data_IF_422968880248
#
_entry.id   IF_422968880248
#
_cell.length_a   1.000
_cell.length_b   1.000
_cell.length_c   1.000
_cell.angle_alpha   90.00
_cell.angle_beta   90.00
_cell.angle_gamma   90.00
#
_symmetry.space_group_name_H-M   'P 1'
#
loop_
_entity.id
_entity.type
_entity.pdbx_description
1 polymer ?
#
# COMPACT_ATOMS: atom_id res chain seq x y z
N UNK A 1 38.10 -15.81 -8.81
CA UNK A 1 36.51 -16.40 -9.01
C UNK A 1 35.80 -16.44 -8.04
N UNK A 2 36.25 -17.74 -6.85
CA UNK A 2 35.01 -18.03 -5.60
C UNK A 2 35.38 -17.07 -5.12
N UNK A 3 36.17 -16.01 -4.55
CA UNK A 3 36.12 -15.55 -2.95
C UNK A 3 35.19 -13.86 -3.71
N UNK A 4 35.74 -13.49 -4.82
CA UNK A 4 34.47 -12.23 -5.16
C UNK A 4 32.79 -12.97 -5.23
N UNK A 5 32.61 -14.11 -5.94
CA UNK A 5 30.99 -14.52 -5.47
C UNK A 5 30.57 -14.28 -4.25
N UNK A 6 31.49 -15.09 -3.11
CA UNK A 6 31.28 -14.85 -1.77
C UNK A 6 31.03 -13.80 -1.26
N UNK A 7 32.33 -12.96 -1.37
CA UNK A 7 32.08 -10.85 -1.46
C UNK A 7 30.75 -10.94 -1.36
N UNK A 8 30.35 -10.46 -2.70
CA UNK A 8 29.06 -10.39 -3.43
C UNK A 8 27.76 -10.82 -2.96
N UNK A 9 27.74 -12.15 -2.57
CA UNK A 9 26.45 -12.73 -1.63
C UNK A 9 26.39 -11.89 -0.63
N UNK A 10 27.69 -11.94 -0.22
CA UNK A 10 27.18 -11.46 1.47
C UNK A 10 27.02 -9.94 1.25
N UNK A 11 26.99 -9.17 0.08
CA UNK A 11 26.35 -7.89 0.21
C UNK A 11 25.41 -7.70 -0.70
N UNK A 12 25.03 -8.85 -1.06
CA UNK A 12 23.18 -8.86 -1.56
C UNK A 12 22.75 -8.83 -0.29
N UNK A 13 22.88 -9.88 0.60
CA UNK A 13 22.40 -10.33 1.63
C UNK A 13 21.87 -9.09 2.55
N UNK A 14 23.33 -8.61 2.97
CA UNK A 14 22.93 -7.23 3.89
C UNK A 14 21.93 -6.05 3.21
N UNK A 15 22.40 -5.88 1.89
CA UNK A 15 21.27 -5.13 1.22
C UNK A 15 20.39 -5.36 1.50
N UNK A 16 19.31 -6.30 1.03
CA UNK A 16 18.22 -7.06 1.09
C UNK A 16 17.75 -6.55 2.49
N UNK A 17 18.62 -6.98 3.81
CA UNK A 17 18.06 -6.79 4.83
C UNK A 17 18.05 -5.82 5.31
N UNK A 18 18.20 -4.81 4.69
CA UNK A 18 18.45 -3.17 5.29
C UNK A 18 17.17 -2.55 4.04
N UNK A 19 17.15 -3.08 3.11
CA UNK A 19 15.19 -2.81 2.20
C UNK A 19 14.60 -3.49 2.74
N UNK A 20 14.64 -4.63 3.69
CA UNK A 20 13.37 -5.53 4.61
C UNK A 20 13.07 -4.46 5.46
N UNK A 21 14.37 -3.70 6.11
CA UNK A 21 14.33 -2.48 6.92
C UNK A 21 13.14 -1.44 6.99
N UNK A 22 13.38 -0.62 5.82
CA UNK A 22 13.55 0.84 4.67
C UNK A 22 11.88 0.29 4.26
N UNK A 23 11.66 -0.88 4.07
CA UNK A 23 10.50 -1.35 3.63
C UNK A 23 9.38 -1.33 4.74
N UNK A 24 10.04 -1.98 6.13
CA UNK A 24 9.15 -1.70 7.19
C UNK A 24 8.87 -0.37 7.87
N UNK A 25 9.50 0.78 7.51
CA UNK A 25 9.86 1.81 7.82
C UNK A 25 8.71 2.74 7.43
N UNK A 26 8.76 2.38 5.85
CA UNK A 26 7.79 3.06 5.15
C UNK A 26 6.27 2.47 5.15
N UNK A 27 6.32 1.31 5.25
CA UNK A 27 4.64 0.57 5.98
C UNK A 27 4.24 1.39 7.15
N UNK A 28 5.03 1.56 8.23
CA UNK A 28 4.24 2.16 9.56
C UNK A 28 4.07 3.57 9.74
N UNK A 29 5.27 4.33 8.58
CA UNK A 29 5.38 5.65 8.55
C UNK A 29 4.25 6.09 8.29
N UNK A 30 3.08 7.29 9.05
CA UNK A 30 2.70 8.43 8.13
C UNK A 30 2.92 8.99 6.76
N UNK A 31 4.27 8.32 6.15
CA UNK A 31 4.42 8.77 4.89
C UNK A 31 3.91 8.51 3.73
N UNK A 32 3.12 6.96 4.02
CA UNK A 32 2.33 6.56 2.91
C UNK A 32 0.84 7.67 2.82
N UNK A 33 0.34 8.36 4.09
CA UNK A 33 -0.50 9.33 3.57
C UNK A 33 0.26 10.32 2.37
N UNK A 34 1.44 10.51 2.62
CA UNK A 34 1.83 11.61 0.96
C UNK A 34 1.95 10.83 -0.27
N UNK A 35 2.49 9.81 -0.14
CA UNK A 35 2.47 8.74 -1.72
C UNK A 35 0.93 8.24 -2.00
N UNK A 36 -0.12 8.24 -0.95
CA UNK A 36 -1.60 7.81 -1.02
C UNK A 36 -2.23 9.35 -1.91
N UNK A 37 -1.38 10.50 -1.49
CA UNK A 37 -2.29 11.56 -1.83
C UNK A 37 -1.63 11.92 -3.73
N UNK A 38 -0.39 11.13 -3.77
CA UNK A 38 -0.51 11.50 -5.26
C UNK A 38 -1.02 10.39 -5.87
N UNK A 39 -1.42 9.06 -5.48
CA UNK A 39 -2.23 8.45 -6.04
C UNK A 39 -3.66 8.29 -6.11
N UNK A 40 -4.13 9.54 -4.69
CA UNK A 40 -5.40 10.10 -4.96
C UNK A 40 -5.59 11.14 -6.17
N UNK A 41 -4.53 11.68 -6.51
CA UNK A 41 -4.54 12.64 -7.28
C UNK A 41 -4.89 12.14 -8.55
N UNK A 42 -4.25 10.91 -9.08
CA UNK A 42 -4.41 9.79 -10.30
C UNK A 42 -5.77 9.20 -10.20
N UNK A 43 -6.76 9.05 -8.72
CA UNK A 43 -7.09 7.68 -8.68
C UNK A 43 -8.68 8.31 -7.98
N UNK A 44 -9.60 8.93 -8.53
CA UNK A 44 -11.38 9.08 -8.00
C UNK A 44 -11.49 7.79 -6.95
N UNK A 45 -11.47 7.59 -5.78
CA UNK A 45 -11.74 6.13 -5.15
C UNK A 45 -11.93 6.41 -3.99
N UNK A 46 -11.99 7.67 -2.98
CA UNK A 46 -12.74 7.89 -1.80
C UNK A 46 -13.91 8.08 -1.47
N UNK A 47 -14.69 8.71 -2.70
CA UNK A 47 -16.43 8.94 -2.68
C UNK A 47 -17.14 7.96 -3.05
N UNK A 48 -16.24 6.83 -3.96
CA UNK A 48 -16.97 5.48 -4.35
C UNK A 48 -17.02 4.92 -3.44
N UNK A 49 -16.03 4.37 -2.04
CA UNK A 49 -16.23 3.30 -1.66
C UNK A 49 -17.23 3.66 -0.57
N UNK A 50 -17.74 5.11 0.03
CA UNK A 50 -18.39 5.23 0.70
C UNK A 50 -19.70 4.91 0.37
N UNK A 51 -20.04 6.07 -1.23
CA UNK A 51 -21.12 6.02 -1.59
C UNK A 51 -21.60 4.33 -2.32
N UNK A 52 -20.76 3.54 -2.29
CA UNK A 52 -21.05 2.25 -2.69
C UNK A 52 -21.48 1.22 -1.69
N UNK A 53 -20.84 1.51 -0.28
CA UNK A 53 -21.21 0.84 0.63
C UNK A 53 -22.73 1.66 1.65
N UNK A 54 -23.15 3.04 1.13
CA UNK A 54 -24.21 3.49 0.80
C UNK A 54 -25.63 3.22 0.46
N UNK A 55 -25.19 2.82 -1.15
CA UNK A 55 -26.00 1.78 -1.80
C UNK A 55 -26.21 0.79 -1.26
N UNK A 56 -25.30 -0.09 -0.75
CA UNK A 56 -25.91 -1.69 -0.28
C UNK A 56 -26.59 -1.58 0.95
N UNK A 57 -26.08 -0.86 1.95
CA UNK A 57 -27.30 0.00 3.15
C UNK A 57 -28.53 0.24 2.99
N UNK A 58 -28.76 0.81 1.18
CA UNK A 58 -30.14 0.62 1.00
C UNK A 58 -30.91 -0.41 0.40
N UNK A 59 -30.84 -1.04 1.07
CA UNK A 59 -32.17 -2.57 1.15
C UNK A 59 -32.90 -1.67 0.37
N UNK A 60 -33.91 -2.48 -0.61
CA UNK A 60 -35.46 -1.97 -0.84
C UNK A 60 -36.44 -2.36 0.09
N UNK A 61 -36.23 -1.49 0.71
CA UNK A 61 -37.59 -1.55 1.49
C UNK A 61 -39.07 -1.11 0.89
N UNK A 62 -39.40 -2.26 0.14
CA UNK A 62 -41.03 -2.50 0.11
C UNK A 62 -41.44 -0.63 0.86
N UNK A 63 -42.04 -0.35 -0.59
CA UNK A 63 -44.05 0.22 -0.63
C UNK A 63 -44.66 0.66 0.36
N UNK A 64 -45.21 1.48 0.05
CA UNK A 64 -46.36 2.23 0.43
C UNK A 64 -46.38 4.10 1.05
N UNK A 65 -46.64 5.03 -0.21
CA UNK A 65 -47.92 5.72 0.14
C UNK A 65 -48.22 6.37 -1.33
#
# INVERSE_FOLDING_TARGET
MKRLESILIKFVIIQFVFLLIAQAFVLYSPYTMYTSKLVKYEGVTQNNFIKMMETFDQKPSTMIK
#
